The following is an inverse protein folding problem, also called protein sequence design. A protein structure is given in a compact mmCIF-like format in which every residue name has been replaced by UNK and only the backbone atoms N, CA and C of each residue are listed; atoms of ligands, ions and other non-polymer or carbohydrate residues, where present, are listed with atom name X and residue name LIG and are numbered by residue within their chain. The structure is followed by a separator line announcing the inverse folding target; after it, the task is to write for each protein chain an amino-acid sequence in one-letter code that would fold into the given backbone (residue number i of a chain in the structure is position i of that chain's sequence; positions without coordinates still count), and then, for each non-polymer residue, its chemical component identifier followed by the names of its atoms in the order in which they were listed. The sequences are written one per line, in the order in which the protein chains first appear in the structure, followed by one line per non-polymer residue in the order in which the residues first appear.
data_IF_085766010369
#
_entry.id   IF_085766010369
#
_cell.length_a   1.000
_cell.length_b   1.000
_cell.length_c   1.000
_cell.angle_alpha   90.00
_cell.angle_beta   90.00
_cell.angle_gamma   90.00
#
_symmetry.space_group_name_H-M   'P 1'
#
loop_
_entity.id
_entity.type
_entity.pdbx_description
1 polymer ?
#
# COMPACT_ATOMS: atom_id res chain seq x y z
N UNK A 1 2.25 13.51 -6.89
CA UNK A 1 3.68 13.63 -7.43
C UNK A 1 3.98 12.44 -7.71
N UNK A 2 4.59 11.98 -8.76
CA UNK A 2 5.73 10.27 -9.32
C UNK A 2 6.37 10.49 -8.54
N UNK A 3 7.30 8.85 -8.21
CA UNK A 3 8.37 8.67 -7.76
C UNK A 3 8.99 8.43 -8.74
N UNK A 4 8.91 8.12 -9.98
CA UNK A 4 9.10 8.38 -11.21
C UNK A 4 8.72 9.20 -12.39
N UNK A 5 9.73 9.10 -13.03
CA UNK A 5 9.53 10.38 -14.43
C UNK A 5 9.32 9.73 -15.52
N UNK A 6 9.31 10.76 -16.86
CA UNK A 6 9.42 9.68 -18.49
C UNK A 6 10.56 10.09 -18.36
N UNK A 7 11.84 10.52 -17.30
CA UNK A 7 13.19 10.47 -18.06
C UNK A 7 14.09 9.60 -16.92
N UNK A 8 14.56 8.41 -17.06
CA UNK A 8 15.61 7.61 -16.03
C UNK A 8 16.99 8.25 -16.12
N UNK A 9 17.45 9.38 -16.50
CA UNK A 9 18.51 9.62 -16.41
C UNK A 9 18.77 11.45 -15.38
N UNK A 10 19.62 11.25 -14.92
CA UNK A 10 20.17 11.95 -14.10
C UNK A 10 20.11 13.39 -14.93
N UNK A 11 19.57 14.72 -14.20
CA UNK A 11 19.91 15.95 -14.69
C UNK A 11 19.16 16.22 -15.96
N UNK A 12 18.30 15.95 -16.62
CA UNK A 12 17.28 15.57 -17.62
C UNK A 12 15.85 16.25 -16.60
N UNK A 13 15.35 17.04 -18.06
CA UNK A 13 13.91 17.49 -17.04
C UNK A 13 12.86 16.18 -16.98
N UNK A 14 12.06 16.05 -15.83
CA UNK A 14 11.43 14.65 -15.90
C UNK A 14 12.06 13.45 -15.41
N UNK A 15 13.01 13.79 -14.33
CA UNK A 15 13.54 12.79 -13.97
C UNK A 15 12.66 12.58 -12.45
N UNK A 16 12.07 13.52 -12.00
CA UNK A 16 10.55 13.32 -11.13
C UNK A 16 11.57 12.89 -9.55
N UNK A 17 10.85 12.84 -8.50
CA UNK A 17 10.90 12.88 -7.52
C UNK A 17 12.47 12.08 -6.61
N UNK A 18 12.36 10.65 -7.13
CA UNK A 18 13.38 10.33 -6.71
C UNK A 18 14.96 10.04 -7.28
N UNK A 19 14.87 10.44 -8.63
CA UNK A 19 16.47 11.08 -9.04
C UNK A 19 16.54 12.81 -8.92
N UNK A 20 15.36 13.40 -8.68
CA UNK A 20 15.76 14.75 -8.11
C UNK A 20 16.46 14.71 -6.60
N UNK A 21 15.74 14.05 -5.63
CA UNK A 21 16.04 13.91 -4.17
C UNK A 21 17.42 13.16 -4.43
N UNK A 22 18.21 12.70 -5.11
CA UNK A 22 19.66 11.56 -5.48
C UNK A 22 19.91 13.07 -5.39
N UNK A 23 19.68 13.77 -6.64
CA UNK A 23 20.76 15.60 -6.70
C UNK A 23 20.42 16.03 -5.56
N UNK A 24 19.28 16.27 -4.86
CA UNK A 24 19.60 17.17 -4.03
C UNK A 24 20.37 16.61 -2.82
N UNK A 25 20.91 15.64 -2.77
CA UNK A 25 21.35 15.08 -1.79
C UNK A 25 22.80 15.05 -2.00
N UNK A 26 23.40 14.84 -3.47
CA UNK A 26 24.55 15.41 -3.49
C UNK A 26 25.03 16.59 -3.79
N UNK A 27 23.99 18.32 -3.38
CA UNK A 27 24.32 19.24 -3.47
C UNK A 27 24.72 19.46 -1.76
N UNK A 28 24.65 18.32 -0.98
CA UNK A 28 25.02 18.53 0.38
C UNK A 28 25.72 17.77 0.61
N UNK A 29 26.06 16.62 0.00
CA UNK A 29 26.90 15.52 0.85
C UNK A 29 28.28 15.17 -0.53
N UNK A 30 29.60 15.55 -0.36
CA UNK A 30 30.58 15.32 -1.20
C UNK A 30 30.71 13.93 -1.61
N UNK A 31 30.67 12.99 -1.03
CA UNK A 31 30.46 11.49 -1.59
C UNK A 31 29.60 11.56 -2.28
N UNK A 32 28.22 11.85 -2.53
CA UNK A 32 26.96 11.84 -3.41
C UNK A 32 27.43 12.80 -4.45
N UNK A 33 28.15 13.83 -4.48
CA UNK A 33 28.59 14.62 -5.64
C UNK A 33 29.18 13.76 -6.63
N UNK A 34 30.47 13.48 -6.10
CA UNK A 34 31.53 12.68 -6.70
C UNK A 34 31.23 11.59 -7.41
N UNK A 35 29.86 10.61 -6.36
CA UNK A 35 28.96 9.20 -7.17
C UNK A 35 28.40 9.85 -8.11
N UNK A 36 27.82 11.28 -8.37
CA UNK A 36 26.93 11.58 -9.82
C UNK A 36 27.87 12.48 -10.85
N UNK A 37 28.89 12.78 -10.09
CA UNK A 37 29.79 13.07 -11.35
C UNK A 37 30.65 11.98 -12.32
N UNK A 38 30.45 10.66 -11.74
CA UNK A 38 30.90 9.53 -12.11
C UNK A 38 29.89 8.99 -12.74
N UNK A 39 28.33 9.10 -12.60
CA UNK A 39 27.91 8.34 -13.34
C UNK A 39 27.27 9.15 -14.68
N UNK A 40 27.51 11.13 -14.31
CA UNK A 40 27.36 11.43 -15.63
C UNK A 40 28.65 11.89 -16.89
N UNK A 41 29.58 11.15 -16.21
CA UNK A 41 31.09 10.92 -17.12
C UNK A 41 30.75 9.53 -17.60
N UNK A 42 30.15 8.94 -17.85
CA UNK A 42 29.90 7.49 -17.40
C UNK A 42 30.94 6.31 -17.15
N UNK A 43 31.57 6.94 -16.36
CA UNK A 43 32.93 5.82 -15.68
C UNK A 43 32.45 4.48 -14.76
N UNK A 44 31.40 5.26 -14.33
CA UNK A 44 31.06 3.47 -13.51
C UNK A 44 29.13 3.24 -14.22
N UNK A 45 29.61 2.18 -14.67
CA UNK A 45 28.19 1.53 -14.78
C UNK A 45 27.45 1.21 -13.47
N UNK A 46 27.14 0.88 -12.72
CA UNK A 46 26.19 0.32 -11.68
C UNK A 46 26.06 1.23 -10.41
N UNK A 47 25.07 1.80 -10.53
CA UNK A 47 24.55 3.34 -10.30
C UNK A 47 23.44 3.43 -9.14
N UNK A 48 22.83 2.16 -9.29
CA UNK A 48 21.41 2.15 -7.81
C UNK A 48 20.14 2.98 -8.35
N UNK A 49 20.54 3.84 -9.11
CA UNK A 49 19.04 4.77 -9.81
C UNK A 49 18.72 4.13 -11.08
N UNK A 50 18.72 2.89 -11.05
CA UNK A 50 18.14 2.31 -12.05
C UNK A 50 16.66 1.71 -12.00
N UNK A 51 15.79 2.27 -12.65
CA UNK A 51 14.37 1.91 -12.27
C UNK A 51 13.80 0.68 -11.73
N UNK A 52 14.64 -0.46 -12.25
CA UNK A 52 14.46 -1.88 -11.19
C UNK A 52 14.76 -1.95 -9.61
N UNK A 53 16.16 -0.79 -9.58
CA UNK A 53 16.58 -0.84 -8.38
C UNK A 53 15.28 -0.10 -7.45
N UNK A 54 14.69 1.42 -8.01
CA UNK A 54 13.39 2.02 -7.34
C UNK A 54 12.24 0.81 -6.86
N UNK A 55 12.10 0.25 -7.79
CA UNK A 55 11.14 -0.58 -7.87
C UNK A 55 10.82 -1.15 -6.55
N UNK A 56 12.56 -2.68 -6.63
CA UNK A 56 12.55 -2.96 -5.10
C UNK A 56 12.58 -1.80 -3.81
N UNK A 57 13.19 -0.95 -4.23
CA UNK A 57 12.91 -0.12 -2.91
C UNK A 57 11.53 0.21 -2.40
N UNK A 58 10.97 0.59 -3.15
CA UNK A 58 9.31 1.08 -3.09
C UNK A 58 8.56 -0.40 -2.99
N UNK A 59 9.30 -1.49 -3.39
CA UNK A 59 8.56 -2.80 -2.65
C UNK A 59 8.96 -3.13 -0.94
N UNK A 60 10.07 -2.86 -0.94
CA UNK A 60 11.05 -3.07 0.62
C UNK A 60 9.89 -2.14 1.57
N UNK A 61 10.21 -1.36 1.27
CA UNK A 61 9.58 -0.13 2.18
C UNK A 61 7.88 0.13 2.14
N UNK A 62 7.15 -0.80 1.33
CA UNK A 62 5.62 -0.80 1.40
C UNK A 62 5.75 -2.08 1.96
N UNK A 63 6.15 -3.27 1.84
CA UNK A 63 6.16 -4.48 2.69
C UNK A 63 7.00 -3.83 4.20
N UNK A 64 7.65 -3.31 4.55
CA UNK A 64 7.84 -3.34 6.13
C UNK A 64 6.89 -2.30 6.47
N UNK A 65 6.31 -0.91 5.74
CA UNK A 65 4.84 -0.54 6.35
C UNK A 65 3.73 -1.71 6.67
N UNK A 66 3.54 -2.07 5.68
CA UNK A 66 2.63 -3.17 5.84
C UNK A 66 2.77 -3.81 7.12
N UNK A 67 3.57 -5.08 7.09
CA UNK A 67 4.01 -5.98 7.91
C UNK A 67 3.69 -4.78 9.19
N UNK A 68 4.29 -4.12 9.87
CA UNK A 68 4.60 -3.23 10.94
C UNK A 68 2.91 -2.61 11.07
N UNK A 69 1.83 -2.64 10.08
CA UNK A 69 0.43 -2.54 10.21
C UNK A 69 -0.07 -4.08 10.68
N UNK A 70 0.21 -5.15 10.23
CA UNK A 70 -0.44 -6.51 10.42
C UNK A 70 -0.05 -6.83 12.08
N UNK A 71 1.28 -6.31 12.15
CA UNK A 71 2.34 -6.67 13.88
C UNK A 71 0.92 -6.28 14.78
N UNK A 72 0.78 -4.61 14.63
CA UNK A 72 -0.06 -3.61 15.62
C UNK A 72 -1.59 -4.29 15.40
N UNK A 73 -1.83 -5.01 13.99
CA UNK A 73 -3.16 -5.20 14.19
C UNK A 73 -3.10 -6.62 14.92
N UNK A 74 -2.23 -7.39 15.04
CA UNK A 74 -2.41 -8.91 15.70
C UNK A 74 -2.26 -8.30 17.54
N UNK A 75 -1.49 -7.22 17.63
CA UNK A 75 -1.59 -6.83 19.15
C UNK A 75 -2.41 -6.45 19.52
N UNK A 76 -3.37 -5.76 18.79
CA UNK A 76 -4.61 -4.92 18.57
C UNK A 76 -5.98 -6.03 18.92
N UNK A 77 -5.63 -7.27 18.21
CA UNK A 77 -6.63 -8.70 18.24
C UNK A 77 -7.40 -8.26 17.55
N UNK A 78 -8.93 -7.56 17.59
CA UNK A 78 -9.94 -7.26 17.09
C UNK A 78 -9.67 -6.14 16.21
N UNK A 79 -10.00 -6.04 14.98
CA UNK A 79 -10.81 -4.81 14.24
C UNK A 79 -11.47 -5.04 13.16
N UNK A 80 -11.89 -4.03 12.33
CA UNK A 80 -13.14 -3.94 11.75
C UNK A 80 -12.42 -3.76 10.21
N UNK A 81 -13.36 -4.17 9.11
CA UNK A 81 -12.38 -3.98 7.77
C UNK A 81 -13.53 -2.53 7.06
N UNK A 82 -12.79 -1.96 6.53
CA UNK A 82 -13.39 -1.12 5.32
C UNK A 82 -13.64 -1.07 4.36
N UNK A 83 -14.07 -1.38 2.97
CA UNK A 83 -13.61 -1.92 1.84
C UNK A 83 -14.26 -1.00 0.87
N UNK A 84 -14.04 -0.13 -0.43
CA UNK A 84 -14.19 0.77 -1.26
C UNK A 84 -14.16 0.03 -2.30
N UNK A 85 -14.70 0.33 -3.19
CA UNK A 85 -15.08 -0.42 -4.98
C UNK A 85 -14.86 0.62 -6.09
N UNK A 86 -14.21 1.11 -6.38
CA UNK A 86 -13.65 2.31 -7.43
C UNK A 86 -13.63 1.87 -9.06
N UNK A 87 -14.08 2.01 -9.81
CA UNK A 87 -13.34 1.45 -11.37
C UNK A 87 -12.10 2.42 -12.00
N UNK A 88 -11.38 1.95 -12.45
CA UNK A 88 -9.98 2.15 -12.58
C UNK A 88 -10.34 2.71 -14.10
N UNK A 89 -9.51 3.32 -14.19
CA UNK A 89 -8.99 3.88 -15.81
C UNK A 89 -9.08 2.40 -17.19
N UNK A 90 -9.05 1.37 -16.47
CA UNK A 90 -8.94 0.30 -17.49
C UNK A 90 -10.66 -0.27 -17.69
N UNK A 91 -11.19 0.66 -16.73
CA UNK A 91 -13.13 0.23 -16.59
C UNK A 91 -12.76 -1.53 -15.94
N UNK A 92 -11.80 -1.52 -15.21
CA UNK A 92 -11.36 -2.88 -13.96
C UNK A 92 -12.24 -2.72 -12.91
N UNK A 93 -12.80 -3.04 -11.94
CA UNK A 93 -13.32 -2.53 -10.60
C UNK A 93 -11.54 -2.69 -9.44
N UNK A 94 -11.68 -1.73 -8.77
CA UNK A 94 -10.56 -1.85 -7.96
C UNK A 94 -11.11 -1.89 -6.68
N UNK A 95 -10.85 -2.70 -5.76
CA UNK A 95 -11.40 -2.93 -4.60
C UNK A 95 -10.41 -2.27 -3.74
N UNK A 96 -10.40 -1.56 -2.53
CA UNK A 96 -9.49 -0.85 -1.68
C UNK A 96 -9.69 -1.85 -0.15
N UNK A 97 -8.65 -2.07 0.30
CA UNK A 97 -8.71 -2.51 1.69
C UNK A 97 -7.97 -1.94 2.95
N UNK A 98 -9.10 -1.45 3.19
CA UNK A 98 -8.50 -0.35 5.03
C UNK A 98 -8.84 -1.48 6.24
N UNK A 99 -8.08 -1.24 6.90
CA UNK A 99 -8.12 -1.67 8.45
C UNK A 99 -8.17 -0.80 9.54
N UNK A 100 -9.54 -1.43 10.81
CA UNK A 100 -9.32 -0.14 11.56
C UNK A 100 -9.34 -0.92 12.19
N UNK A 101 -8.42 -0.63 13.68
CA UNK A 101 -8.18 -1.25 14.98
C UNK A 101 -7.61 -0.14 16.38
N UNK A 102 -7.61 -0.70 17.08
CA UNK A 102 -7.06 -0.12 18.57
C UNK A 102 -6.39 0.10 19.10
N UNK A 103 -5.15 0.57 18.93
CA UNK A 103 -3.50 0.72 19.62
C UNK A 103 -3.71 1.73 20.95
N UNK A 104 -3.04 0.96 22.09
CA UNK A 104 -2.72 1.37 23.15
C UNK A 104 -1.38 2.39 22.93
N UNK A 105 -1.48 3.32 23.53
CA UNK A 105 -0.30 4.13 23.50
C UNK A 105 0.20 5.13 24.87
N UNK A 106 1.07 3.94 25.70
CA UNK A 106 0.93 4.36 26.94
C UNK A 106 -0.58 4.55 27.82
N UNK A 107 -0.68 5.51 28.26
CA UNK A 107 -2.52 4.99 28.86
C UNK A 107 -3.50 5.78 28.06
N UNK A 108 -3.52 6.00 26.81
CA UNK A 108 -4.41 6.55 26.00
C UNK A 108 -4.70 5.62 24.76
N UNK A 109 -5.85 5.31 24.21
CA UNK A 109 -6.63 4.73 23.59
C UNK A 109 -6.72 5.32 22.02
N UNK A 110 -6.01 5.25 20.81
CA UNK A 110 -6.18 5.87 19.30
C UNK A 110 -7.04 4.91 18.71
N UNK A 111 -7.50 5.32 18.18
CA UNK A 111 -8.21 4.67 16.89
C UNK A 111 -7.52 4.57 15.62
N UNK A 112 -6.90 3.44 15.12
CA UNK A 112 -5.79 3.85 13.88
C UNK A 112 -6.61 3.17 12.37
N UNK A 113 -6.76 4.09 11.68
CA UNK A 113 -7.05 3.45 10.16
C UNK A 113 -6.02 3.39 9.75
N UNK A 114 -5.61 2.07 8.85
CA UNK A 114 -4.60 1.55 8.03
C UNK A 114 -4.91 0.87 6.70
N UNK A 115 -4.53 1.75 5.26
CA UNK A 115 -4.46 0.85 4.05
C UNK A 115 -3.38 -0.29 3.86
N UNK A 116 -4.16 -1.44 3.02
CA UNK A 116 -3.62 -2.44 2.85
C UNK A 116 -3.03 -2.12 1.74
N UNK A 117 -3.91 -2.36 0.61
CA UNK A 117 -3.80 -2.08 -0.67
C UNK A 117 -4.92 -2.11 -0.97
N UNK A 118 -4.91 -2.06 -2.76
CA UNK A 118 -6.14 -1.96 -3.58
C UNK A 118 -5.80 -3.83 -3.99
N UNK A 119 -6.68 -4.58 -4.35
CA UNK A 119 -7.16 -5.57 -5.59
C UNK A 119 -8.12 -5.32 -6.79
N UNK A 120 -7.81 -5.83 -7.88
CA UNK A 120 -8.22 -6.32 -9.05
C UNK A 120 -9.85 -7.03 -8.51
N UNK A 121 -10.87 -6.45 -8.99
CA UNK A 121 -12.56 -7.23 -8.68
C UNK A 121 -12.85 -7.77 -9.83
N UNK A 122 -12.33 -9.26 -10.04
CA UNK A 122 -12.46 -9.49 -11.19
C UNK A 122 -14.60 -9.74 -11.56
N UNK A 123 -14.74 -10.23 -10.50
CA UNK A 123 -16.21 -10.11 -10.17
C UNK A 123 -16.54 -9.55 -9.12
N UNK A 124 -17.45 -8.42 -9.73
CA UNK A 124 -18.04 -7.06 -8.69
C UNK A 124 -19.69 -7.84 -7.72
N UNK A 125 -19.88 -9.20 -8.03
CA UNK A 125 -21.23 -9.77 -7.22
C UNK A 125 -20.56 -9.38 -5.53
N UNK A 126 -21.35 -9.63 -5.28
CA UNK A 126 -21.31 -9.50 -3.37
C UNK A 126 -20.31 -10.81 -3.09
N UNK A 127 -20.64 -12.32 -4.04
CA UNK A 127 -19.81 -13.17 -3.67
C UNK A 127 -18.15 -13.03 -4.24
N UNK A 128 -17.95 -12.14 -5.13
CA UNK A 128 -16.76 -12.43 -5.33
C UNK A 128 -15.93 -11.18 -4.94
N UNK A 129 -16.09 -10.00 -4.33
CA UNK A 129 -15.98 -9.01 -3.52
C UNK A 129 -15.78 -9.36 -1.92
N UNK A 130 -16.19 -10.37 -1.65
CA UNK A 130 -16.27 -11.45 -0.23
C UNK A 130 -15.18 -12.31 -0.29
N UNK A 131 -15.32 -12.85 -1.23
CA UNK A 131 -14.14 -13.91 -1.82
C UNK A 131 -12.80 -13.53 -1.49
N UNK A 132 -12.97 -12.00 -2.48
CA UNK A 132 -11.85 -11.10 -2.62
C UNK A 132 -10.95 -10.59 -1.56
N UNK A 133 -12.10 -10.14 -0.48
CA UNK A 133 -11.94 -10.08 0.96
C UNK A 133 -11.25 -11.00 1.88
N UNK A 134 -12.16 -11.98 2.09
CA UNK A 134 -11.09 -13.26 2.79
C UNK A 134 -10.10 -13.86 1.88
N UNK A 135 -9.56 -13.98 0.45
CA UNK A 135 -8.10 -13.91 0.05
C UNK A 135 -7.43 -12.86 0.46
N UNK A 136 -7.74 -11.85 0.84
CA UNK A 136 -6.89 -10.40 0.90
C UNK A 136 -6.51 -10.67 2.58
N UNK A 137 -7.27 -10.93 3.11
CA UNK A 137 -6.76 -11.16 4.57
C UNK A 137 -6.50 -12.33 4.92
N UNK A 138 -6.61 -13.25 4.49
CA UNK A 138 -5.77 -14.84 4.24
C UNK A 138 -3.64 -14.57 3.69
N UNK A 139 -4.02 -13.67 2.58
CA UNK A 139 -2.94 -13.24 2.10
C UNK A 139 -1.80 -12.18 2.77
N UNK A 140 -2.72 -11.66 4.11
CA UNK A 140 -1.70 -10.69 4.99
C UNK A 140 -1.98 -12.13 6.10
N UNK A 141 -2.03 -12.56 6.32
CA UNK A 141 -2.24 -13.69 7.81
C UNK A 141 -2.78 -12.89 8.54
N UNK A 142 -4.01 -12.07 8.44
CA UNK A 142 -5.14 -11.21 9.20
C UNK A 142 -6.17 -12.87 9.48
N UNK A 143 -6.52 -12.88 10.55
CA UNK A 143 -7.73 -13.75 10.92
C UNK A 143 -8.74 -13.38 10.45
N UNK A 144 -9.93 -13.65 10.12
CA UNK A 144 -11.21 -13.11 9.97
C UNK A 144 -12.11 -13.35 10.96
N UNK A 145 -11.88 -14.07 11.93
CA UNK A 145 -12.54 -14.61 13.38
C UNK A 145 -12.08 -13.56 14.32
N UNK A 146 -11.13 -12.68 14.05
CA UNK A 146 -11.33 -11.78 14.61
C UNK A 146 -11.74 -10.09 14.47
N UNK A 147 -12.40 -10.37 13.54
CA UNK A 147 -13.33 -9.01 12.94
C UNK A 147 -14.33 -9.19 13.56
N UNK A 148 -14.65 -7.77 13.95
CA UNK A 148 -15.45 -7.12 14.76
C UNK A 148 -16.95 -6.04 13.81
N UNK A 149 -15.83 -5.73 12.89
CA UNK A 149 -17.43 -4.93 11.97
C UNK A 149 -16.56 -4.79 10.63
N UNK A 150 -17.62 -5.30 9.34
CA UNK A 150 -17.66 -4.62 7.98
C UNK A 150 -17.82 -3.26 7.59
N UNK A 151 -17.12 -2.36 6.78
CA UNK A 151 -17.70 -1.11 6.13
C UNK A 151 -17.63 -1.54 4.39
N UNK A 152 -19.07 -1.18 3.90
CA UNK A 152 -18.98 -1.44 2.14
C UNK A 152 -19.68 -0.56 1.52
N UNK A 153 -18.83 0.87 1.13
CA UNK A 153 -19.07 1.43 0.27
C UNK A 153 -20.44 1.54 -1.38
N UNK A 154 -20.09 0.32 -1.52
CA UNK A 154 -21.51 -0.58 -2.59
C UNK A 154 -22.48 -1.88 -1.72
N UNK A 155 -23.14 -1.54 -0.27
CA UNK A 155 -23.51 -2.79 0.01
C UNK A 155 -24.47 -3.25 -0.64
N UNK A 156 -25.17 -2.71 -1.43
CA UNK A 156 -26.57 -2.92 -2.91
C UNK A 156 -25.68 -4.84 -3.14
N UNK A 157 -24.21 -5.12 -3.52
CA UNK A 157 -23.93 -5.90 -4.40
C UNK A 157 -23.41 -7.02 -2.85
N UNK A 158 -22.89 -6.42 -2.03
CA UNK A 158 -21.93 -7.20 -0.52
C UNK A 158 -23.33 -7.56 -0.08
N UNK A 159 -24.77 -7.29 -0.35
CA UNK A 159 -25.88 -8.26 0.13
C UNK A 159 -26.17 -9.58 -0.58
N UNK A 160 -24.97 -10.32 -0.38
CA UNK A 160 -24.98 -11.75 -0.65
C UNK A 160 -26.15 -12.49 0.22
N UNK A 161 -27.13 -13.34 0.07
CA UNK A 161 -27.97 -14.39 0.84
C UNK A 161 -26.80 -14.83 2.08
N UNK A 162 -26.63 -14.43 2.73
CA UNK A 162 -26.34 -14.89 4.28
C UNK A 162 -26.30 -14.26 5.25
N UNK A 163 -28.07 -14.77 5.22
CA UNK A 163 -28.77 -14.88 6.12
C UNK A 163 -28.19 -14.68 8.08
N UNK A 164 -27.03 -14.28 8.04
CA UNK A 164 -26.66 -14.36 9.52
C UNK A 164 -25.76 -13.23 9.95
N UNK A 165 -25.52 -12.39 8.89
CA UNK A 165 -25.17 -10.79 9.60
C UNK A 165 -26.18 -9.70 10.17
N UNK A 166 -27.35 -10.29 11.39
CA UNK A 166 -27.91 -9.09 12.09
C UNK A 166 -26.92 -8.96 13.78
N UNK A 167 -26.92 -7.84 13.82
CA UNK A 167 -26.28 -7.50 15.34
C UNK A 167 -27.12 -7.99 15.70
N UNK A 168 -26.29 -8.97 16.66
CA UNK A 168 -27.13 -9.29 18.26
C UNK A 168 -25.31 -9.53 18.69
N UNK A 169 -24.75 -8.91 19.49
CA UNK A 169 -25.72 -8.07 20.95
C UNK A 169 -25.10 -6.99 20.64
#
# INVERSE_FOLDING_TARGET
MAFRGTSDKLFQPNNENCLGLVQLLGKYDDVMAEHLSQISKKSNRKHYCSHEIQDQLINLMANNVRDTIIANLHDAKYYSIITDCTPDISKSEQMSFTVRFVEKVGNSIIIKEHFIGFKTATDSTGLGLSQLMLQTLKDNNIEFTDCRGQGYDNGANMKGKIKEFRQNY
#
